data_IF_354970053509
#
_entry.id   IF_354970053509
#
_cell.length_a   1.000
_cell.length_b   1.000
_cell.length_c   1.000
_cell.angle_alpha   90.00
_cell.angle_beta   90.00
_cell.angle_gamma   90.00
#
_symmetry.space_group_name_H-M   'P 1'
#
loop_
_entity.id
_entity.type
_entity.pdbx_description
1 polymer ?
#
# COMPACT_ATOMS: atom_id res chain seq x y z
N UNK A 1 17.48 1.51 -8.82
CA UNK A 1 18.69 2.66 -8.53
C UNK A 1 18.07 4.07 -8.53
N UNK A 2 16.52 4.09 -8.47
CA UNK A 2 15.97 5.31 -7.91
C UNK A 2 15.36 5.33 -6.94
N UNK A 3 14.56 4.19 -5.98
CA UNK A 3 14.48 3.58 -5.07
C UNK A 3 15.53 3.91 -3.62
N UNK A 4 16.28 3.44 -3.98
CA UNK A 4 17.58 3.08 -2.86
C UNK A 4 17.80 4.39 -2.75
N UNK A 5 18.24 5.73 -3.83
CA UNK A 5 18.57 7.09 -3.04
C UNK A 5 17.70 7.42 -2.48
N UNK A 6 16.57 7.00 -1.98
CA UNK A 6 15.42 7.82 -0.92
C UNK A 6 15.69 7.01 0.68
N UNK A 7 16.29 6.11 0.56
CA UNK A 7 15.49 5.25 2.04
C UNK A 7 17.28 4.70 2.00
N UNK A 8 18.02 5.57 3.31
CA UNK A 8 18.75 5.23 3.73
C UNK A 8 19.18 3.69 4.59
N UNK A 9 19.66 2.42 4.20
CA UNK A 9 18.35 1.57 4.17
C UNK A 9 19.43 0.51 5.07
N UNK A 10 18.95 0.03 6.40
CA UNK A 10 19.35 -1.07 7.74
C UNK A 10 18.85 -2.03 6.34
N UNK A 11 19.95 -3.26 6.48
CA UNK A 11 19.77 -4.89 5.23
C UNK A 11 18.23 -5.17 5.88
N UNK A 12 17.02 -5.05 6.71
CA UNK A 12 15.73 -6.04 6.47
C UNK A 12 15.02 -4.42 5.59
N UNK A 13 15.98 -3.57 5.34
CA UNK A 13 15.41 -2.11 4.33
C UNK A 13 15.41 -2.33 2.95
N UNK A 14 16.89 -3.09 2.74
CA UNK A 14 17.16 -3.57 1.56
C UNK A 14 16.85 -4.59 0.73
N UNK A 15 16.25 -5.59 1.79
CA UNK A 15 15.11 -6.58 1.05
C UNK A 15 14.36 -5.91 0.60
N UNK A 16 13.35 -5.51 1.10
CA UNK A 16 12.10 -4.34 0.80
C UNK A 16 12.27 -4.02 -0.64
N UNK A 17 13.45 -2.79 -0.57
CA UNK A 17 13.84 -2.33 -1.65
C UNK A 17 13.82 -2.98 -2.76
N UNK A 18 14.70 -4.20 -2.44
CA UNK A 18 15.42 -4.74 -3.75
C UNK A 18 14.06 -5.47 -4.41
N UNK A 19 12.76 -6.20 -3.51
CA UNK A 19 11.34 -6.92 -3.92
C UNK A 19 10.69 -5.28 -4.73
N UNK A 20 10.18 -4.07 -4.00
CA UNK A 20 9.80 -3.13 -4.58
C UNK A 20 10.49 -2.80 -5.73
N UNK A 21 11.65 -2.65 -6.25
CA UNK A 21 12.30 -2.36 -7.58
C UNK A 21 12.06 -3.86 -8.62
N UNK A 22 11.91 -4.84 -8.05
CA UNK A 22 11.50 -6.16 -8.89
C UNK A 22 10.00 -5.94 -9.30
N UNK A 23 9.54 -5.48 -8.53
CA UNK A 23 8.15 -5.40 -8.90
C UNK A 23 7.99 -4.07 -9.93
N UNK A 24 8.46 -2.86 -9.71
CA UNK A 24 8.20 -2.23 -10.73
C UNK A 24 8.98 -2.63 -12.42
N UNK A 25 10.23 -3.32 -11.95
CA UNK A 25 10.99 -3.96 -13.32
C UNK A 25 9.93 -4.94 -14.16
N UNK A 26 9.28 -5.09 -13.22
CA UNK A 26 8.43 -6.60 -14.07
C UNK A 26 6.89 -5.94 -14.26
N UNK A 27 6.69 -4.44 -14.22
CA UNK A 27 5.53 -3.47 -14.56
C UNK A 27 4.66 -4.27 -13.56
N UNK A 28 4.02 -4.65 -12.74
CA UNK A 28 3.61 -5.18 -11.44
C UNK A 28 2.45 -3.82 -11.36
N UNK A 29 0.96 -4.10 -11.81
CA UNK A 29 0.22 -2.86 -11.31
C UNK A 29 0.13 -2.98 -9.82
N UNK A 30 -0.93 -1.62 -9.22
CA UNK A 30 -0.21 -2.08 -7.64
C UNK A 30 -1.78 -2.94 -7.15
N UNK A 31 -2.61 -3.19 -8.08
CA UNK A 31 -3.33 -4.47 -8.02
C UNK A 31 -3.17 -5.61 -7.41
N UNK A 32 -1.75 -6.18 -8.39
CA UNK A 32 -0.90 -7.32 -8.48
C UNK A 32 -0.38 -7.27 -7.33
N UNK A 33 0.48 -5.88 -6.94
CA UNK A 33 1.19 -6.27 -5.51
C UNK A 33 0.19 -6.65 -4.59
N UNK A 34 -0.80 -5.83 -4.62
CA UNK A 34 -2.19 -5.64 -3.36
C UNK A 34 -2.48 -7.33 -2.87
N UNK A 35 -2.72 -8.00 -4.39
CA UNK A 35 -2.86 -9.72 -4.10
C UNK A 35 -2.02 -10.45 -3.51
N UNK A 36 -0.68 -10.49 -3.96
CA UNK A 36 0.59 -10.72 -3.11
C UNK A 36 1.18 -10.44 -1.70
N UNK A 37 0.87 -9.44 -1.82
CA UNK A 37 0.94 -8.75 0.04
C UNK A 37 -0.10 -9.19 0.86
N UNK A 38 -1.44 -9.46 0.33
CA UNK A 38 -2.45 -9.73 1.34
C UNK A 38 -2.86 -11.11 1.50
N UNK A 39 -2.37 -12.12 1.02
CA UNK A 39 -3.04 -13.55 0.50
C UNK A 39 -2.69 -13.89 1.77
N UNK A 40 -2.39 -13.70 2.98
CA UNK A 40 -2.52 -14.52 4.70
C UNK A 40 -2.65 -13.36 5.71
N UNK A 41 -3.81 -12.12 5.26
CA UNK A 41 -3.75 -11.22 6.49
C UNK A 41 -5.19 -10.97 6.04
N UNK A 42 -5.86 -11.37 7.61
CA UNK A 42 -7.32 -11.20 7.84
C UNK A 42 -7.71 -9.74 7.79
N UNK A 43 -8.98 -9.41 6.85
CA UNK A 43 -9.53 -7.99 6.85
C UNK A 43 -9.16 -6.70 8.30
N UNK A 44 -9.35 -7.58 8.92
CA UNK A 44 -9.62 -6.40 10.30
C UNK A 44 -8.57 -6.12 10.93
N UNK A 45 -7.23 -6.82 10.31
CA UNK A 45 -5.57 -6.87 11.00
C UNK A 45 -5.02 -5.70 9.73
N UNK A 46 -5.57 -5.91 8.26
CA UNK A 46 -5.35 -5.74 7.25
C UNK A 46 -4.39 -3.96 7.07
N UNK A 47 -5.32 -3.08 8.03
CA UNK A 47 -4.96 -1.60 7.91
C UNK A 47 -3.57 -1.54 8.76
N UNK A 48 -3.59 -2.35 9.99
CA UNK A 48 -2.54 -2.37 10.21
C UNK A 48 -1.27 -3.02 10.64
N UNK A 49 -1.16 -4.03 9.14
CA UNK A 49 -0.47 -5.16 8.79
C UNK A 49 0.87 -4.11 7.92
N UNK A 50 2.29 -4.54 8.16
CA UNK A 50 3.40 -4.25 7.66
C UNK A 50 3.41 -4.08 6.00
N UNK A 51 2.56 -4.86 5.31
CA UNK A 51 2.60 -5.26 4.11
C UNK A 51 1.67 -4.32 3.89
N UNK A 52 0.18 -4.09 4.37
CA UNK A 52 0.08 -2.56 4.17
C UNK A 52 0.46 -1.57 3.95
N UNK A 53 1.23 -0.87 5.40
CA UNK A 53 2.42 -0.05 4.97
C UNK A 53 3.18 -0.39 3.84
N UNK A 54 3.68 -1.50 3.19
CA UNK A 54 4.46 -1.81 2.31
C UNK A 54 3.79 -1.14 0.93
N UNK A 55 2.38 -1.88 0.70
CA UNK A 55 1.53 -1.54 0.10
C UNK A 55 1.22 -0.25 -0.37
N UNK A 56 0.82 0.79 0.56
CA UNK A 56 0.67 1.96 0.62
C UNK A 56 1.49 3.32 0.28
N UNK A 57 3.06 2.38 0.48
CA UNK A 57 3.79 3.16 -0.29
C UNK A 57 4.37 2.74 -2.11
N UNK A 58 4.09 1.61 -1.85
CA UNK A 58 3.85 1.13 -3.54
C UNK A 58 3.43 1.94 -4.46
N UNK A 59 2.06 1.87 -3.85
CA UNK A 59 0.62 3.05 -4.69
C UNK A 59 1.20 4.42 -4.75
N UNK A 60 1.81 4.59 -3.66
CA UNK A 60 2.43 6.67 -3.93
C UNK A 60 3.49 6.81 -4.96
N UNK A 61 4.10 5.32 -4.82
CA UNK A 61 5.64 5.58 -6.06
C UNK A 61 5.44 5.35 -7.12
N UNK A 62 3.61 4.63 -7.49
CA UNK A 62 3.53 4.47 -8.69
C UNK A 62 2.78 5.35 -8.85
N UNK A 63 1.98 5.70 -8.43
CA UNK A 63 1.35 7.22 -8.68
C UNK A 63 2.30 8.42 -8.97
N UNK A 64 3.58 8.39 -8.45
CA UNK A 64 4.46 9.26 -9.15
C UNK A 64 5.12 9.09 -9.79
N UNK A 65 5.52 7.60 -10.48
CA UNK A 65 6.30 7.83 -11.83
C UNK A 65 5.21 7.67 -12.65
N UNK A 66 4.07 7.33 -12.90
CA UNK A 66 2.77 7.12 -13.30
C UNK A 66 1.78 8.30 -13.48
N UNK A 67 1.70 9.70 -13.46
CA UNK A 67 0.95 10.73 -12.90
C UNK A 67 -0.40 10.35 -14.47
N UNK A 68 -0.18 9.88 -15.19
CA UNK A 68 -1.58 9.45 -16.06
C UNK A 68 -2.20 8.01 -15.46
N UNK A 69 -1.73 7.30 -14.84
CA UNK A 69 -2.53 5.96 -14.60
C UNK A 69 -2.23 6.12 -13.01
N UNK A 70 -2.90 7.25 -12.50
CA UNK A 70 -3.19 7.62 -10.85
C UNK A 70 -4.00 6.41 -10.36
N UNK A 71 -3.47 5.83 -9.35
CA UNK A 71 -4.45 4.56 -8.86
C UNK A 71 -5.10 5.23 -7.47
N UNK A 72 -5.87 5.11 -7.68
CA UNK A 72 -6.78 5.23 -5.88
C UNK A 72 -6.64 4.18 -5.23
N UNK A 73 -6.51 3.91 -4.06
CA UNK A 73 -6.06 2.70 -3.04
C UNK A 73 -7.53 2.28 -2.64
N UNK A 74 -8.43 3.36 -2.46
CA UNK A 74 -9.87 3.17 -2.35
C UNK A 74 -10.46 2.15 -3.50
N UNK A 75 -10.01 2.17 -4.79
CA UNK A 75 -11.04 1.33 -6.24
C UNK A 75 -10.46 0.14 -5.20
N UNK A 76 -9.08 -0.14 -5.04
CA UNK A 76 -8.35 -1.70 -4.82
C UNK A 76 -9.20 -2.13 -3.67
N UNK A 77 -9.39 -1.51 -2.76
CA UNK A 77 -10.19 -1.98 -1.42
C UNK A 77 -11.01 -2.21 -2.24
N UNK A 78 -12.23 -1.55 -2.82
CA UNK A 78 -13.45 -1.77 -2.94
C UNK A 78 -13.59 -2.86 -3.99
N UNK A 79 -12.61 -3.39 -4.76
CA UNK A 79 -12.54 -4.89 -5.74
C UNK A 79 -12.65 -5.76 -4.29
N UNK A 80 -12.15 -5.97 -3.74
CA UNK A 80 -11.62 -6.38 -2.53
C UNK A 80 -12.87 -6.66 -0.92
N UNK A 81 -13.35 -5.60 -0.87
CA UNK A 81 -13.62 -5.45 0.40
C UNK A 81 -15.00 -4.53 -0.07
N UNK A 82 -16.13 -4.97 0.34
CA UNK A 82 -17.55 -4.72 -0.36
C UNK A 82 -17.89 -3.39 1.26
N UNK A 83 -17.11 -3.81 2.70
CA UNK A 83 -17.50 -3.02 3.85
C UNK A 83 -16.35 -1.54 4.00
N UNK A 84 -15.92 -1.61 2.78
CA UNK A 84 -14.76 0.13 3.32
C UNK A 84 -15.07 1.09 4.59
N UNK A 85 -16.33 1.28 4.66
CA UNK A 85 -16.63 2.31 5.56
C UNK A 85 -16.65 1.82 6.98
N UNK A 86 -16.92 0.49 7.15
CA UNK A 86 -16.59 0.13 8.28
C UNK A 86 -15.32 -0.18 8.77
N UNK A 87 -14.47 -0.52 7.76
CA UNK A 87 -12.71 -0.55 7.82
C UNK A 87 -12.29 1.14 8.12
N UNK A 88 -12.48 1.52 7.44
CA UNK A 88 -11.90 3.32 7.47
C UNK A 88 -12.40 3.18 9.08
N UNK A 89 -13.31 3.43 9.65
CA UNK A 89 -14.25 3.93 10.73
C UNK A 89 -13.50 3.29 12.03
N UNK A 90 -13.27 1.79 11.75
CA UNK A 90 -12.11 1.31 12.76
C UNK A 90 -11.14 1.88 12.87
N UNK A 91 -10.35 1.85 11.35
CA UNK A 91 -8.93 2.22 11.85
C UNK A 91 -8.49 3.74 11.97
N UNK A 92 -9.52 4.73 11.69
CA UNK A 92 -9.30 5.95 12.78
C UNK A 92 -9.87 6.22 14.07
N UNK A 93 -10.08 5.05 14.43
CA UNK A 93 -10.40 4.59 16.27
C UNK A 93 -9.02 4.03 16.98
N UNK A 94 -8.24 3.85 16.29
CA UNK A 94 -7.01 3.05 16.19
C UNK A 94 -5.46 4.10 15.48
N UNK A 95 -4.96 4.77 16.69
CA UNK A 95 -3.52 5.45 16.54
C UNK A 95 -2.59 4.95 15.59
N UNK A 96 -2.20 3.49 15.80
CA UNK A 96 -1.38 2.82 14.72
C UNK A 96 -1.90 3.18 13.06
N UNK A 97 -3.27 3.21 12.68
CA UNK A 97 -3.93 3.13 11.84
C UNK A 97 -4.16 4.60 11.48
N UNK A 98 -4.37 5.88 11.96
CA UNK A 98 -4.79 6.82 12.03
C UNK A 98 -4.64 7.78 10.66
N UNK A 99 -3.02 7.70 10.21
CA UNK A 99 -2.46 8.24 9.41
C UNK A 99 -2.59 7.54 8.09
N UNK A 100 -2.94 5.94 7.80
CA UNK A 100 -3.87 5.70 6.82
C UNK A 100 -4.87 5.53 6.51
N UNK A 101 -5.74 5.37 7.59
CA UNK A 101 -7.20 6.16 7.42
C UNK A 101 -7.33 7.31 7.17
N UNK A 102 -6.71 8.52 7.59
CA UNK A 102 -6.74 9.93 6.85
C UNK A 102 -6.10 9.72 5.48
N UNK A 103 -5.08 9.44 5.26
CA UNK A 103 -4.61 9.32 4.09
C UNK A 103 -6.10 8.48 2.99
N UNK A 104 -6.92 7.48 3.21
CA UNK A 104 -7.66 6.80 2.65
C UNK A 104 -9.10 7.61 2.09
N UNK A 105 -9.32 8.25 3.46
CA UNK A 105 -10.63 9.90 3.50
C UNK A 105 -10.11 10.29 2.79
N UNK A 106 -8.78 10.92 2.31
CA UNK A 106 -8.52 11.95 1.25
C UNK A 106 -8.75 11.49 0.11
N UNK A 107 -9.15 10.03 -0.53
CA UNK A 107 -9.39 9.76 -1.62
C UNK A 107 -10.90 9.90 -2.17
N UNK A 108 -11.68 9.62 -1.05
CA UNK A 108 -13.32 9.73 -1.81
C UNK A 108 -13.33 11.23 -2.07
#
# INVERSE_FOLDING_TARGET
MIMKALLNPKPANMAKILQTEEWFRKGFQPNTVFSILMVNIAKKDLLASLEFKLWTKYVSSFNHYNPNENVKMLNILGTNYDDQDWMLSRAMKVERTKDIATKLCGEL
#
